data_IF_421885676195
#
_entry.id   IF_421885676195
#
_cell.length_a   1.000
_cell.length_b   1.000
_cell.length_c   1.000
_cell.angle_alpha   90.00
_cell.angle_beta   90.00
_cell.angle_gamma   90.00
#
_symmetry.space_group_name_H-M   'P 1'
#
loop_
_entity.id
_entity.type
_entity.pdbx_description
1 polymer ?
#
# COMPACT_ATOMS: atom_id res chain seq x y z
N UNK A 1 -20.47 13.21 -3.53
CA UNK A 1 -19.32 13.40 -3.79
C UNK A 1 -18.86 12.95 -2.35
N UNK A 2 -18.03 11.47 -2.96
CA UNK A 2 -17.44 10.51 -1.84
C UNK A 2 -16.17 9.78 -2.12
N UNK A 3 -15.46 9.73 -1.60
CA UNK A 3 -14.16 8.71 -1.79
C UNK A 3 -14.37 7.49 -0.36
N UNK A 4 -14.00 6.67 -0.80
CA UNK A 4 -13.78 5.44 0.45
C UNK A 4 -15.02 5.68 1.41
N UNK A 5 -16.34 6.09 0.53
CA UNK A 5 -17.58 6.11 1.45
C UNK A 5 -17.43 7.02 2.36
N UNK A 6 -16.39 7.92 2.46
CA UNK A 6 -16.47 9.29 3.54
C UNK A 6 -16.77 10.48 2.44
N UNK A 7 -17.37 11.95 3.30
CA UNK A 7 -17.21 12.86 2.49
C UNK A 7 -16.17 13.91 2.32
N UNK A 8 -16.03 14.62 2.04
CA UNK A 8 -14.55 15.58 1.42
C UNK A 8 -14.80 16.34 2.66
N UNK A 9 -13.33 15.86 3.18
CA UNK A 9 -13.04 17.13 4.46
C UNK A 9 -12.45 18.65 4.29
N UNK A 10 -12.14 19.36 2.45
CA UNK A 10 -11.76 20.02 2.20
C UNK A 10 -12.29 20.57 0.89
N UNK A 11 -13.57 21.17 0.80
CA UNK A 11 -14.30 21.54 -0.47
C UNK A 11 -13.66 21.82 -1.73
N UNK A 12 -12.56 20.93 -1.84
CA UNK A 12 -11.68 21.77 -3.08
C UNK A 12 -12.29 20.89 -4.42
N UNK A 13 -12.18 21.43 -5.66
CA UNK A 13 -12.31 20.65 -7.18
C UNK A 13 -11.43 20.26 -7.34
N UNK A 14 -11.13 19.38 -7.60
CA UNK A 14 -9.74 18.54 -8.03
C UNK A 14 -9.34 18.38 -9.30
N UNK A 15 -10.43 18.24 -10.14
CA UNK A 15 -10.88 18.11 -11.90
C UNK A 15 -9.34 18.43 -12.49
N UNK A 16 -8.73 19.62 -11.96
CA UNK A 16 -7.69 20.46 -12.71
C UNK A 16 -6.28 20.08 -12.29
N UNK A 17 -6.42 19.62 -10.18
CA UNK A 17 -5.12 19.42 -9.96
C UNK A 17 -4.90 17.83 -9.84
N UNK A 18 -4.32 17.51 -10.70
CA UNK A 18 -3.99 16.10 -10.68
C UNK A 18 -2.93 15.48 -9.93
N UNK A 19 -2.34 15.82 -8.99
CA UNK A 19 -1.41 15.04 -7.80
C UNK A 19 -2.56 15.37 -6.69
N UNK A 20 -3.56 15.98 -6.39
CA UNK A 20 -4.16 16.67 -5.49
C UNK A 20 -5.21 15.41 -5.76
N UNK A 21 -5.92 15.15 -6.90
CA UNK A 21 -7.20 14.03 -6.93
C UNK A 21 -6.56 12.70 -6.88
N UNK A 22 -5.20 12.54 -7.64
CA UNK A 22 -4.47 11.28 -6.88
C UNK A 22 -4.24 10.98 -5.67
N UNK A 23 -4.12 12.21 -4.86
CA UNK A 23 -3.93 12.17 -3.43
C UNK A 23 -5.07 12.17 -2.97
N UNK A 24 -6.05 12.24 -3.17
CA UNK A 24 -7.63 12.27 -2.25
C UNK A 24 -7.88 10.57 -2.74
N UNK A 25 -7.88 10.31 -3.61
CA UNK A 25 -8.07 9.04 -3.83
C UNK A 25 -7.33 7.94 -3.39
N UNK A 26 -5.93 7.96 -3.06
CA UNK A 26 -5.02 6.98 -2.59
C UNK A 26 -5.14 7.34 -0.78
N UNK A 27 -5.60 8.59 0.00
CA UNK A 27 -5.92 9.14 0.93
C UNK A 27 -6.21 7.80 1.81
N UNK A 28 -5.44 6.85 3.23
CA UNK A 28 -6.15 5.84 4.04
C UNK A 28 -6.78 6.70 4.73
N UNK A 29 -7.07 7.60 4.81
CA UNK A 29 -7.87 8.63 6.01
C UNK A 29 -9.15 8.77 5.17
N UNK A 30 -9.89 8.11 3.94
CA UNK A 30 -10.94 8.16 3.28
C UNK A 30 -10.72 9.81 2.63
N UNK A 31 -11.70 10.68 2.23
CA UNK A 31 -11.88 11.65 0.83
C UNK A 31 -11.23 12.78 1.63
N UNK A 32 -10.05 12.56 2.54
CA UNK A 32 -9.45 13.34 3.39
C UNK A 32 -7.92 13.70 2.69
N UNK A 33 -7.62 15.15 2.88
CA UNK A 33 -6.72 16.31 2.48
C UNK A 33 -5.85 16.01 3.35
N UNK A 34 -6.06 15.81 4.61
CA UNK A 34 -4.65 16.06 5.65
C UNK A 34 -3.85 14.81 5.95
N UNK A 35 -4.37 13.54 5.11
CA UNK A 35 -3.03 12.49 4.93
C UNK A 35 -1.78 12.88 3.55
N UNK A 36 -2.35 13.72 2.99
CA UNK A 36 -1.49 14.43 1.90
C UNK A 36 -2.51 15.36 1.34
N UNK A 37 -1.45 16.52 0.66
CA UNK A 37 -2.20 17.82 -0.06
C UNK A 37 -0.64 18.16 -0.70
N UNK A 38 -0.83 17.83 -1.97
CA UNK A 38 0.00 18.62 -2.61
C UNK A 38 -0.54 19.76 -3.40
N UNK A 39 -0.19 20.66 -2.24
CA UNK A 39 -0.82 22.37 -1.99
C UNK A 39 0.59 22.54 -3.13
N UNK A 40 2.06 22.56 -3.22
CA UNK A 40 2.87 23.28 -3.53
C UNK A 40 2.68 23.00 -5.41
N UNK A 41 1.64 22.27 -5.76
CA UNK A 41 1.47 22.12 -7.36
C UNK A 41 0.74 23.40 -7.63
N UNK A 42 0.21 24.02 -6.86
CA UNK A 42 -0.15 25.82 -7.74
C UNK A 42 0.65 26.65 -7.51
N UNK A 43 1.70 26.49 -7.13
CA UNK A 43 2.96 27.47 -6.53
C UNK A 43 3.70 27.62 -8.08
N UNK A 44 3.40 29.03 -8.39
CA UNK A 44 3.74 29.72 -9.41
C UNK A 44 6.14 29.23 -9.66
N UNK A 45 6.81 30.10 -8.64
CA UNK A 45 7.80 29.87 -8.11
C UNK A 45 8.60 28.24 -8.02
N UNK A 46 7.51 27.56 -7.81
CA UNK A 46 8.28 26.35 -7.46
C UNK A 46 8.15 25.48 -8.97
N UNK A 47 7.01 25.62 -9.67
CA UNK A 47 6.76 25.01 -10.83
C UNK A 47 7.66 25.70 -12.15
N UNK A 48 7.39 26.90 -11.94
CA UNK A 48 9.00 27.80 -12.74
C UNK A 48 10.62 27.11 -12.78
N UNK A 49 10.86 26.46 -11.43
CA UNK A 49 11.94 25.36 -11.57
C UNK A 49 12.11 24.05 -11.13
N UNK A 50 12.04 23.95 -12.67
CA UNK A 50 11.92 21.97 -12.48
C UNK A 50 12.64 20.85 -11.65
N UNK A 51 13.88 21.97 -11.54
CA UNK A 51 15.27 21.54 -10.73
C UNK A 51 14.38 21.28 -9.13
N UNK A 52 14.12 22.52 -9.42
CA UNK A 52 14.00 22.83 -7.29
C UNK A 52 12.87 21.83 -7.26
N UNK A 53 11.62 21.87 -7.47
CA UNK A 53 10.78 20.86 -7.54
C UNK A 53 10.82 19.24 -7.52
N UNK A 54 11.87 19.48 -8.16
CA UNK A 54 12.58 17.60 -8.60
C UNK A 54 13.32 16.92 -7.36
N UNK A 55 14.42 18.11 -6.77
CA UNK A 55 14.92 18.08 -5.47
C UNK A 55 13.67 17.82 -4.60
N UNK A 56 12.41 18.74 -4.02
CA UNK A 56 11.39 18.96 -3.01
C UNK A 56 10.88 17.24 -3.17
N UNK A 57 10.79 16.86 -4.51
CA UNK A 57 9.99 15.58 -4.48
C UNK A 57 10.72 14.46 -4.20
N UNK A 58 11.54 14.46 -4.71
CA UNK A 58 12.93 13.07 -4.92
C UNK A 58 12.75 13.05 -6.04
N UNK A 59 12.41 13.23 -7.14
CA UNK A 59 12.26 13.11 -8.71
C UNK A 59 11.18 14.19 -9.67
N UNK A 60 11.53 14.09 -10.81
CA UNK A 60 11.09 15.12 -11.71
C UNK A 60 9.38 15.05 -11.84
N UNK A 61 8.75 16.18 -11.19
CA UNK A 61 7.12 16.19 -11.25
C UNK A 61 6.99 17.81 -12.21
N UNK A 62 5.67 17.28 -13.03
CA UNK A 62 5.35 18.20 -13.94
C UNK A 62 5.30 19.64 -13.50
N UNK A 63 5.33 20.54 -13.70
CA UNK A 63 4.83 22.33 -13.22
C UNK A 63 3.55 22.55 -13.46
N UNK A 64 2.74 21.78 -14.68
CA UNK A 64 1.56 21.92 -14.85
C UNK A 64 0.57 21.49 -13.97
N UNK A 65 -0.21 21.69 -13.67
CA UNK A 65 -1.48 21.45 -12.53
C UNK A 65 -2.39 20.33 -13.62
N UNK A 66 -2.73 20.46 -14.38
CA UNK A 66 -3.28 19.37 -15.30
C UNK A 66 -2.78 17.77 -16.02
N UNK A 67 -1.50 17.87 -15.55
CA UNK A 67 -0.77 17.34 -16.10
C UNK A 67 -0.37 15.59 -14.99
N UNK A 68 -0.58 14.60 -15.48
CA UNK A 68 -0.36 13.59 -14.71
C UNK A 68 1.14 12.90 -14.55
N UNK A 69 2.38 13.62 -15.52
CA UNK A 69 3.20 13.60 -14.45
C UNK A 69 4.24 13.59 -13.74
N UNK A 70 4.51 12.58 -13.21
CA UNK A 70 4.93 12.34 -12.01
C UNK A 70 4.84 12.82 -10.77
N UNK A 71 3.20 13.20 -10.99
CA UNK A 71 2.32 13.58 -9.56
C UNK A 71 2.65 12.25 -8.46
N UNK A 72 2.41 11.22 -8.50
CA UNK A 72 2.66 9.97 -7.73
C UNK A 72 3.85 10.62 -6.93
N UNK A 73 5.36 10.95 -7.02
CA UNK A 73 6.14 11.55 -6.20
C UNK A 73 5.68 12.17 -5.28
N UNK A 74 5.11 13.52 -5.67
CA UNK A 74 4.59 14.25 -5.15
C UNK A 74 3.66 14.23 -3.77
N UNK A 75 2.81 13.50 -3.94
CA UNK A 75 1.58 12.47 -3.30
C UNK A 75 2.39 11.55 -2.29
N UNK A 76 3.44 10.82 -2.79
CA UNK A 76 4.46 10.14 -1.56
C UNK A 76 5.24 11.12 -0.52
N UNK A 77 5.69 12.09 -1.17
CA UNK A 77 6.58 13.03 -0.39
C UNK A 77 5.46 13.57 0.71
N UNK A 78 4.61 14.16 0.19
CA UNK A 78 3.44 14.24 1.10
C UNK A 78 2.91 13.28 1.72
N UNK A 79 3.00 12.56 1.98
CA UNK A 79 1.76 11.37 2.44
C UNK A 79 3.28 10.88 3.87
N UNK A 80 4.25 10.37 3.12
CA UNK A 80 5.57 10.10 4.09
C UNK A 80 5.89 11.08 5.55
N UNK A 81 6.19 12.41 4.83
CA UNK A 81 6.23 13.14 5.41
C UNK A 81 5.49 13.68 6.49
N UNK A 82 4.21 13.83 6.18
CA UNK A 82 2.54 14.15 7.05
C UNK A 82 2.95 13.01 8.20
N UNK A 83 2.64 12.05 7.51
CA UNK A 83 2.59 10.46 8.52
C UNK A 83 4.02 10.86 9.81
N UNK A 84 4.81 11.18 9.38
CA UNK A 84 6.16 11.64 10.59
C UNK A 84 5.41 12.79 11.05
N UNK A 85 5.43 13.97 10.52
CA UNK A 85 4.82 14.77 11.41
C UNK A 85 3.86 14.17 12.46
N UNK A 86 2.81 13.82 11.84
CA UNK A 86 1.57 13.08 12.95
C UNK A 86 2.05 12.39 14.52
N UNK A 87 3.27 11.77 13.74
CA UNK A 87 3.65 10.98 14.81
C UNK A 87 4.75 11.72 16.11
N UNK A 88 5.37 12.90 15.44
CA UNK A 88 5.68 13.51 16.33
C UNK A 88 5.23 14.77 17.06
N UNK A 89 3.48 14.72 16.67
CA UNK A 89 2.98 15.78 17.15
C UNK A 89 2.72 17.02 15.87
N UNK A 90 3.50 17.25 15.24
CA UNK A 90 3.41 18.78 14.38
C UNK A 90 2.25 19.24 13.69
N UNK A 91 1.97 20.24 14.05
CA UNK A 91 0.71 20.95 13.20
C UNK A 91 1.05 20.77 12.02
N UNK A 92 0.13 20.57 11.47
CA UNK A 92 0.09 20.28 9.43
C UNK A 92 0.31 21.27 8.53
N UNK A 93 -0.50 22.63 9.35
CA UNK A 93 0.09 23.71 8.75
C UNK A 93 1.69 24.13 9.00
N UNK A 94 2.20 24.03 9.71
CA UNK A 94 3.63 24.00 9.69
C UNK A 94 4.65 22.56 9.70
N UNK A 95 4.61 21.78 9.03
CA UNK A 95 4.81 20.62 7.98
C UNK A 95 5.49 21.29 7.12
N UNK A 96 6.43 20.90 6.28
CA UNK A 96 7.24 20.79 4.98
C UNK A 96 6.18 20.27 4.04
N UNK A 97 6.24 20.96 2.97
CA UNK A 97 5.21 20.62 1.63
C UNK A 97 3.57 20.71 1.95
N UNK A 98 3.36 21.33 2.92
CA UNK A 98 1.73 21.30 3.19
C UNK A 98 1.30 22.95 2.96
N UNK A 99 2.15 24.15 3.21
CA UNK A 99 1.79 25.59 2.62
C UNK A 99 3.10 26.38 2.04
N UNK A 100 4.05 25.52 2.64
CA UNK A 100 5.59 25.78 2.05
C UNK A 100 6.81 24.83 2.20
N UNK A 101 7.87 24.77 0.96
CA UNK A 101 8.54 24.06 1.30
C UNK A 101 9.73 24.25 2.23
N UNK A 102 9.52 25.45 3.32
CA UNK A 102 10.61 25.55 4.50
C UNK A 102 10.31 25.42 5.70
N UNK A 103 8.77 24.97 5.77
CA UNK A 103 8.07 24.51 7.40
C UNK A 103 9.24 23.17 7.70
N UNK A 104 9.45 22.94 8.76
CA UNK A 104 9.90 22.21 9.90
C UNK A 104 9.84 20.53 9.08
N UNK A 105 10.53 20.02 8.30
CA UNK A 105 10.83 18.56 7.77
C UNK A 105 11.87 17.94 9.05
N UNK A 106 11.81 16.66 8.13
CA UNK A 106 12.78 15.44 8.84
C UNK A 106 14.03 16.00 9.67
N UNK A 107 14.97 16.84 8.52
CA UNK A 107 15.89 17.35 9.81
C UNK A 107 15.86 18.04 11.18
N UNK A 108 14.24 19.06 10.83
CA UNK A 108 14.01 19.10 12.04
C UNK A 108 13.25 18.42 13.04
N UNK A 109 12.66 17.90 12.72
CA UNK A 109 11.69 16.40 13.51
C UNK A 109 12.96 15.57 13.98
N UNK A 110 14.21 15.33 13.59
CA UNK A 110 15.36 14.59 14.16
C UNK A 110 15.89 15.69 15.35
N UNK A 111 16.29 16.67 15.02
CA UNK A 111 16.22 17.47 16.36
C UNK A 111 15.63 17.53 17.34
N UNK A 112 14.17 17.96 16.99
CA UNK A 112 13.22 17.75 17.97
C UNK A 112 12.96 16.25 19.38
N UNK A 113 12.95 15.29 18.44
CA UNK A 113 12.79 13.92 18.26
C UNK A 113 14.23 14.14 19.77
N UNK A 114 15.24 14.30 19.43
CA UNK A 114 16.35 14.02 20.07
C UNK A 114 16.56 14.93 21.45
N UNK A 115 15.93 16.22 21.06
CA UNK A 115 15.88 16.90 22.50
C UNK A 115 15.01 16.64 23.33
N UNK A 116 13.61 16.35 23.03
CA UNK A 116 12.87 15.74 23.82
C UNK A 116 12.72 14.68 24.67
N UNK A 117 12.95 13.05 23.29
CA UNK A 117 12.77 12.63 24.33
C UNK A 117 14.47 11.43 24.03
N UNK A 118 15.38 11.66 23.91
CA UNK A 118 16.36 11.34 23.96
C UNK A 118 16.72 10.44 23.01
N UNK A 119 15.69 10.21 21.98
CA UNK A 119 15.47 9.05 20.39
C UNK A 119 16.43 9.54 19.19
N UNK A 120 17.77 8.96 18.99
CA UNK A 120 17.93 9.37 17.81
C UNK A 120 18.06 8.37 16.46
N UNK A 121 17.58 9.55 15.50
CA UNK A 121 16.98 8.88 14.55
C UNK A 121 17.67 9.49 13.45
N UNK A 122 18.26 9.35 12.00
CA UNK A 122 18.39 9.80 10.69
C UNK A 122 17.55 10.09 9.96
N UNK A 123 17.40 11.21 9.12
CA UNK A 123 16.64 11.60 8.16
C UNK A 123 15.91 10.31 7.43
N UNK A 124 16.90 9.39 7.11
CA UNK A 124 16.22 8.20 5.88
C UNK A 124 15.45 6.80 6.81
N UNK A 125 16.08 7.42 8.30
CA UNK A 125 14.93 6.38 9.21
C UNK A 125 13.71 7.23 9.64
N UNK A 126 13.29 8.22 9.82
CA UNK A 126 12.37 9.40 9.96
C UNK A 126 11.45 8.64 8.21
N UNK A 127 11.77 8.74 7.24
CA UNK A 127 11.39 8.34 6.15
C UNK A 127 10.79 7.01 5.89
N UNK A 128 11.61 6.36 6.28
CA UNK A 128 11.54 4.66 5.88
C UNK A 128 10.11 4.50 7.34
N UNK A 129 10.11 5.34 8.33
CA UNK A 129 8.99 5.17 9.36
C UNK A 129 7.66 5.66 9.15
N UNK A 130 7.22 6.88 7.95
CA UNK A 130 6.44 7.45 7.33
C UNK A 130 5.46 6.82 6.37
N UNK A 131 6.81 6.02 5.62
CA UNK A 131 6.03 4.80 4.68
C UNK A 131 5.99 3.73 5.05
N UNK A 132 6.34 3.47 6.62
CA UNK A 132 5.86 2.50 7.35
C UNK A 132 4.25 2.39 7.83
N UNK A 133 4.09 4.21 8.23
CA UNK A 133 2.84 4.23 8.91
C UNK A 133 1.66 4.49 7.84
N UNK A 134 2.32 4.51 6.46
CA UNK A 134 1.51 4.40 5.23
C UNK A 134 0.71 3.07 5.11
N UNK A 135 1.68 1.81 5.23
CA UNK A 135 1.39 0.31 4.50
C UNK A 135 0.98 0.03 6.05
N UNK A 136 0.86 0.05 7.07
CA UNK A 136 0.23 -0.43 8.13
C UNK A 136 -1.29 -0.31 8.19
N UNK A 137 -1.13 1.55 7.71
CA UNK A 137 -2.97 2.00 7.38
C UNK A 137 -3.46 1.42 6.31
N UNK A 138 -2.83 1.06 5.04
CA UNK A 138 -3.54 0.31 4.30
C UNK A 138 -3.53 -1.26 4.56
N UNK A 139 -2.99 -1.59 5.33
CA UNK A 139 -2.98 -3.06 5.86
C UNK A 139 -4.61 -3.09 6.79
N UNK A 140 -4.40 -2.05 7.91
CA UNK A 140 -5.84 -1.90 8.55
C UNK A 140 -7.55 -1.63 7.60
N UNK A 141 -6.96 -1.08 6.57
CA UNK A 141 -7.97 -0.41 5.52
C UNK A 141 -7.93 -1.73 4.59
N UNK A 142 -7.32 -2.51 4.37
CA UNK A 142 -7.40 -3.79 3.57
C UNK A 142 -8.37 -4.79 4.73
N UNK A 143 -7.96 -4.72 5.94
CA UNK A 143 -8.77 -5.63 6.66
C UNK A 143 -10.39 -5.27 6.37
N UNK A 144 -10.68 -3.94 7.01
CA UNK A 144 -11.92 -3.57 6.47
C UNK A 144 -12.82 -3.45 5.18
N UNK A 145 -11.79 -4.23 3.97
CA UNK A 145 -12.59 -4.95 2.84
C UNK A 145 -12.03 -3.09 1.73
N UNK A 146 -11.88 -2.49 2.50
CA UNK A 146 -10.63 -1.39 1.24
C UNK A 146 -9.73 -1.87 0.12
N UNK A 147 -10.17 -2.11 -0.88
CA UNK A 147 -8.84 -2.53 -2.15
C UNK A 147 -8.83 -1.49 -3.41
N UNK A 148 -8.04 -1.92 -4.23
CA UNK A 148 -7.25 -0.48 -5.50
C UNK A 148 -9.17 0.04 -5.65
N UNK A 149 -10.32 -1.07 -6.09
CA UNK A 149 -11.20 -0.53 -6.43
C UNK A 149 -11.87 1.05 -5.49
N UNK A 150 -11.45 1.14 -4.71
CA UNK A 150 -12.10 2.39 -3.64
C UNK A 150 -10.78 3.36 -3.95
N UNK A 151 -9.89 3.24 -4.34
CA UNK A 151 -8.68 4.42 -4.80
C UNK A 151 -9.29 4.99 -5.50
N UNK A 152 -10.21 6.07 -5.91
CA UNK A 152 -11.14 6.51 -6.90
C UNK A 152 -11.14 7.90 -6.63
N UNK A 153 -11.40 8.88 -7.46
CA UNK A 153 -12.22 9.71 -7.40
C UNK A 153 -13.89 9.69 -7.82
N UNK A 154 -14.70 10.69 -6.94
CA UNK A 154 -16.20 10.89 -7.59
C UNK A 154 -16.28 11.07 -9.23
N UNK A 155 -17.37 10.12 -9.52
CA UNK A 155 -17.80 9.74 -11.13
C UNK A 155 -17.86 11.52 -11.95
N UNK A 156 -18.29 12.24 -11.01
CA UNK A 156 -18.86 13.71 -11.54
C UNK A 156 -17.20 14.43 -12.25
N UNK A 157 -16.10 13.93 -11.60
CA UNK A 157 -14.82 14.80 -11.54
C UNK A 157 -14.29 14.02 -13.00
N UNK A 158 -14.51 12.95 -13.28
CA UNK A 158 -14.01 11.96 -14.72
C UNK A 158 -15.07 12.54 -15.76
N UNK A 159 -16.88 12.48 -15.67
CA UNK A 159 -17.62 13.02 -16.65
C UNK A 159 -18.05 14.32 -16.90
N UNK A 160 -17.75 15.41 -15.44
CA UNK A 160 -18.57 16.43 -15.69
C UNK A 160 -16.88 17.69 -15.73
N UNK A 161 -17.22 18.28 -17.19
CA UNK A 161 -15.89 18.87 -17.90
C UNK A 161 -15.59 20.53 -16.63
N UNK A 162 -14.96 21.22 -16.36
CA UNK A 162 -14.66 22.25 -16.03
C UNK A 162 -15.59 23.18 -16.92
N UNK A 163 -16.58 24.02 -16.18
CA UNK A 163 -17.10 24.73 -17.21
C UNK A 163 -16.88 26.41 -17.78
N UNK A 164 -15.20 26.42 -16.97
CA UNK A 164 -14.97 28.13 -17.02
C UNK A 164 -13.53 28.32 -16.52
N UNK A 165 -12.95 29.55 -16.52
CA UNK A 165 -11.40 29.97 -15.90
C UNK A 165 -10.92 29.27 -16.73
N UNK A 166 -9.47 29.48 -16.81
CA UNK A 166 -7.82 28.76 -17.46
C UNK A 166 -8.19 27.58 -18.40
N UNK A 167 -9.17 26.91 -17.23
CA UNK A 167 -8.74 25.23 -17.41
C UNK A 167 -10.59 25.04 -17.89
N UNK A 168 -11.22 25.11 -18.83
CA UNK A 168 -12.16 25.14 -19.21
C UNK A 168 -12.18 23.63 -20.47
N UNK A 169 -13.39 23.00 -19.79
CA UNK A 169 -12.88 21.98 -20.64
C UNK A 169 -12.16 20.43 -19.60
N UNK A 170 -11.53 20.66 -18.74
CA UNK A 170 -10.87 19.83 -17.94
C UNK A 170 -11.47 18.89 -17.17
N UNK A 171 -11.03 17.81 -17.05
CA UNK A 171 -11.43 16.90 -16.31
C UNK A 171 -10.26 15.69 -16.09
N UNK A 172 -11.01 14.33 -14.74
CA UNK A 172 -9.95 13.20 -14.83
C UNK A 172 -10.06 12.47 -15.78
N UNK A 173 -9.13 12.61 -16.37
CA UNK A 173 -9.17 11.18 -17.52
C UNK A 173 -8.87 9.65 -16.58
N UNK A 174 -9.64 9.02 -17.06
CA UNK A 174 -10.31 7.30 -16.22
C UNK A 174 -8.63 6.90 -16.22
N UNK A 175 -8.59 6.35 -17.35
CA UNK A 175 -7.21 5.88 -17.59
C UNK A 175 -6.02 6.67 -16.75
N UNK A 176 -5.52 8.12 -17.55
CA UNK A 176 -4.74 8.55 -16.83
C UNK A 176 -4.45 8.48 -15.82
N UNK A 177 -5.85 8.44 -14.80
CA UNK A 177 -5.72 8.27 -13.40
C UNK A 177 -5.55 7.17 -12.95
N UNK A 178 -5.78 5.90 -13.91
CA UNK A 178 -5.39 4.49 -13.33
C UNK A 178 -3.68 4.61 -13.14
N UNK A 179 -3.30 4.88 -14.25
CA UNK A 179 -2.04 4.32 -14.84
C UNK A 179 -1.05 5.24 -14.08
N UNK A 180 -1.93 6.81 -13.43
CA UNK A 180 -1.15 6.96 -12.35
C UNK A 180 -1.21 6.48 -10.60
N UNK A 181 -2.19 6.00 -10.43
CA UNK A 181 -2.33 4.91 -9.76
C UNK A 181 -1.38 3.55 -9.52
N UNK A 182 -1.03 3.10 -10.42
CA UNK A 182 -0.51 2.53 -11.01
C UNK A 182 1.21 2.75 -10.50
N UNK A 183 1.41 3.58 -11.14
CA UNK A 183 2.52 4.45 -10.70
C UNK A 183 2.98 4.96 -9.15
N UNK A 184 1.72 5.41 -8.30
CA UNK A 184 1.99 5.10 -7.29
C UNK A 184 2.17 4.23 -6.20
N UNK A 185 1.27 3.11 -6.66
CA UNK A 185 1.86 1.68 -6.20
C UNK A 185 3.25 1.20 -6.23
N UNK A 186 3.55 1.30 -7.31
CA UNK A 186 5.09 0.61 -7.88
C UNK A 186 5.83 1.42 -6.78
N UNK A 187 5.89 3.01 -6.80
CA UNK A 187 6.45 4.00 -6.19
C UNK A 187 6.73 3.35 -4.68
N UNK A 188 5.07 3.15 -4.35
CA UNK A 188 5.27 3.33 -2.39
C UNK A 188 5.75 1.52 -2.36
N UNK A 189 5.53 1.09 -3.31
CA UNK A 189 5.84 -0.56 -2.68
C UNK A 189 4.80 -1.60 -2.54
N UNK A 190 3.78 -0.98 -2.89
CA UNK A 190 2.14 -1.81 -2.97
C UNK A 190 2.12 -2.78 -4.05
N UNK A 191 1.28 -3.73 -3.95
CA UNK A 191 0.46 -4.92 -4.95
C UNK A 191 -0.79 -4.50 -5.47
N UNK A 192 -1.42 -5.17 -6.20
CA UNK A 192 -2.06 -4.98 -6.91
C UNK A 192 -3.64 -4.50 -6.38
N UNK A 193 -3.59 -4.79 -4.80
CA UNK A 193 -4.69 -4.60 -4.40
C UNK A 193 -4.16 -3.15 -3.25
N UNK A 194 -3.19 -2.96 -3.46
CA UNK A 194 -3.28 -1.07 -2.78
C UNK A 194 -2.76 -1.62 -1.44
N UNK A 195 -2.06 -2.66 -1.20
CA UNK A 195 -1.32 -3.25 0.02
C UNK A 195 -0.01 -3.13 -0.20
N UNK A 196 0.57 -3.20 1.17
CA UNK A 196 2.09 -3.35 0.92
C UNK A 196 2.34 -4.91 0.15
N UNK A 197 3.93 -4.87 -0.52
CA UNK A 197 3.75 -6.20 -1.13
C UNK A 197 4.76 -7.21 -0.10
N UNK A 198 4.46 -8.40 -0.80
CA UNK A 198 4.24 -9.53 0.23
C UNK A 198 5.82 -9.30 1.31
N UNK A 199 6.89 -9.23 0.57
CA UNK A 199 8.17 -9.44 1.57
C UNK A 199 8.44 -7.47 2.53
N UNK A 200 7.42 -6.99 2.29
CA UNK A 200 7.36 -5.30 3.01
C UNK A 200 6.37 -5.66 3.83
N UNK A 201 5.23 -6.75 3.83
CA UNK A 201 4.30 -7.05 4.76
C UNK A 201 4.65 -7.95 5.77
N UNK A 202 5.82 -8.62 5.58
CA UNK A 202 6.31 -9.70 6.46
C UNK A 202 7.13 -8.49 7.26
N UNK A 203 7.58 -7.81 6.85
CA UNK A 203 8.67 -6.96 7.76
C UNK A 203 7.56 -6.01 8.70
N UNK A 204 6.33 -5.83 7.80
CA UNK A 204 5.69 -4.87 8.62
C UNK A 204 4.60 -5.76 10.02
N UNK A 205 4.91 -6.77 9.57
CA UNK A 205 3.68 -8.17 10.71
C UNK A 205 4.33 -8.14 11.42
N UNK A 206 6.21 -8.74 11.30
CA UNK A 206 7.20 -8.57 12.65
C UNK A 206 7.41 -7.43 13.23
N UNK A 207 7.55 -6.65 12.82
CA UNK A 207 7.50 -5.01 13.76
C UNK A 207 6.10 -4.83 14.40
N UNK A 208 5.09 -5.23 14.21
CA UNK A 208 3.79 -5.04 14.54
C UNK A 208 3.00 -5.63 15.65
N UNK A 209 3.24 -7.18 15.34
CA UNK A 209 2.71 -8.05 15.97
C UNK A 209 3.78 -9.26 16.52
N UNK A 210 5.28 -8.88 16.40
CA UNK A 210 6.30 -9.72 16.42
C UNK A 210 6.61 -11.26 16.16
N UNK A 211 5.13 -11.44 15.63
CA UNK A 211 5.56 -12.82 14.59
C UNK A 211 4.91 -12.69 13.39
N UNK A 212 5.37 -13.61 12.35
CA UNK A 212 4.55 -13.73 10.75
C UNK A 212 5.28 -15.30 9.91
N UNK A 213 3.97 -15.66 9.84
CA UNK A 213 4.47 -16.87 9.09
C UNK A 213 3.86 -16.99 7.98
N UNK A 214 4.44 -16.77 6.67
CA UNK A 214 4.26 -17.07 4.99
C UNK A 214 3.95 -18.37 4.14
N UNK A 215 2.34 -18.49 3.91
CA UNK A 215 1.54 -19.22 3.35
C UNK A 215 1.80 -19.30 2.09
N UNK A 216 2.52 -19.54 1.12
CA UNK A 216 2.17 -20.15 -0.43
C UNK A 216 1.03 -20.45 -0.83
N UNK A 217 0.03 -20.22 -1.52
CA UNK A 217 -0.98 -20.58 -1.80
C UNK A 217 -1.29 -21.17 -3.34
N UNK A 218 -1.43 -22.65 -4.06
CA UNK A 218 -1.10 -22.13 -5.66
C UNK A 218 -2.37 -21.42 -5.87
N UNK A 219 -2.66 -21.28 -6.90
CA UNK A 219 -3.47 -20.43 -7.76
C UNK A 219 -4.57 -20.84 -7.93
N UNK A 220 -4.66 -22.77 -8.43
CA UNK A 220 -5.37 -22.82 -8.81
C UNK A 220 -6.12 -23.53 -7.43
N UNK A 221 -6.13 -23.79 -6.08
CA UNK A 221 -6.51 -23.82 -5.23
C UNK A 221 -7.29 -22.37 -4.61
N UNK A 222 -6.54 -21.61 -4.63
CA UNK A 222 -7.46 -19.96 -4.15
C UNK A 222 -6.57 -18.88 -5.20
N UNK A 223 -7.12 -17.81 -5.87
CA UNK A 223 -6.40 -17.13 -5.97
C UNK A 223 -6.50 -15.92 -4.66
N UNK A 224 -5.08 -15.83 -4.35
CA UNK A 224 -5.04 -14.74 -3.27
C UNK A 224 -3.97 -13.66 -3.68
N UNK A 225 -4.17 -12.46 -3.09
CA UNK A 225 -3.28 -11.07 -3.81
C UNK A 225 -1.30 -12.19 -3.45
N UNK A 226 -0.70 -11.80 -4.37
CA UNK A 226 0.67 -12.00 -4.23
C UNK A 226 0.97 -13.97 -4.19
N UNK A 227 0.29 -14.53 -3.95
CA UNK A 227 0.26 -15.76 -4.00
C UNK A 227 0.32 -16.15 -2.73
N UNK A 228 0.34 -15.48 -1.84
CA UNK A 228 0.75 -15.93 -0.54
C UNK A 228 -0.15 -15.30 0.73
N UNK A 229 -0.41 -15.82 1.63
CA UNK A 229 -1.19 -15.09 2.87
C UNK A 229 0.42 -15.02 3.73
N UNK A 230 -0.14 -13.91 5.06
CA UNK A 230 0.35 -13.60 5.94
C UNK A 230 -0.54 -14.43 7.03
N UNK A 231 0.18 -14.66 8.16
CA UNK A 231 -0.43 -15.43 9.51
C UNK A 231 0.69 -14.41 10.74
N UNK A 232 -0.49 -13.36 11.14
CA UNK A 232 0.52 -13.14 12.39
C UNK A 232 0.31 -12.99 13.80
N UNK A 233 -0.56 -14.19 14.34
CA UNK A 233 -1.06 -14.70 15.31
C UNK A 233 0.07 -15.79 15.51
N UNK A 234 0.20 -16.16 16.67
CA UNK A 234 1.41 -17.11 17.05
C UNK A 234 0.13 -18.84 16.95
N UNK A 235 1.10 -19.66 16.00
CA UNK A 235 0.33 -20.59 15.69
C UNK A 235 0.96 -21.79 15.92
N UNK A 236 1.26 -22.40 16.99
CA UNK A 236 1.89 -23.48 17.56
C UNK A 236 2.57 -24.73 16.49
N UNK A 237 1.77 -24.69 15.26
CA UNK A 237 1.30 -25.99 14.56
C UNK A 237 1.02 -26.08 12.97
N UNK A 238 1.50 -26.90 12.04
CA UNK A 238 0.73 -26.93 10.61
C UNK A 238 -0.68 -27.23 10.81
N UNK A 239 -0.95 -27.83 11.54
CA UNK A 239 -2.23 -28.50 11.80
C UNK A 239 -3.35 -27.37 12.39
N UNK A 240 -3.29 -26.40 12.84
CA UNK A 240 -4.05 -25.35 13.44
C UNK A 240 -3.62 -24.45 12.44
N UNK A 241 -2.66 -24.19 11.58
CA UNK A 241 -2.69 -23.01 10.70
C UNK A 241 -3.77 -23.76 9.94
N UNK A 242 -3.35 -25.27 9.04
CA UNK A 242 -4.66 -25.32 7.93
C UNK A 242 -6.18 -25.11 8.73
N UNK A 243 -6.12 -25.59 9.52
CA UNK A 243 -7.73 -25.07 10.17
C UNK A 243 -7.87 -23.76 10.24
N UNK A 244 -7.39 -22.88 10.31
CA UNK A 244 -7.45 -21.39 10.26
C UNK A 244 -7.80 -20.91 8.60
N UNK A 245 -6.70 -21.47 7.68
CA UNK A 245 -7.49 -21.36 6.51
C UNK A 245 -8.41 -21.67 5.59
N UNK A 246 -8.52 -23.16 6.12
CA UNK A 246 -9.36 -23.42 5.79
C UNK A 246 -11.11 -23.04 6.15
N UNK A 247 -10.75 -22.66 7.43
CA UNK A 247 -12.04 -20.88 7.58
C UNK A 247 -12.15 -20.14 6.91
N UNK A 248 -10.86 -19.50 6.52
CA UNK A 248 -10.77 -18.34 5.99
C UNK A 248 -10.87 -18.87 4.08
N UNK A 249 -10.80 -19.61 3.98
CA UNK A 249 -10.77 -19.78 2.51
C UNK A 249 -11.05 -21.78 2.33
N UNK A 250 -12.62 -21.20 2.21
CA UNK A 250 -13.24 -23.07 2.18
C UNK A 250 -13.11 -23.43 1.16
N UNK A 251 -12.79 -23.33 0.19
CA UNK A 251 -12.17 -23.88 -1.28
C UNK A 251 -10.84 -24.86 -0.63
N UNK A 252 -10.14 -24.72 0.33
CA UNK A 252 -8.99 -25.61 1.15
C UNK A 252 -9.15 -26.92 1.69
N UNK A 253 -10.45 -26.57 2.02
CA UNK A 253 -11.07 -27.76 3.02
C UNK A 253 -11.17 -28.97 1.94
N UNK A 254 -12.04 -29.11 0.66
CA UNK A 254 -12.20 -29.42 -0.75
C UNK A 254 -10.50 -30.08 -0.74
N UNK A 255 -9.68 -29.60 -1.33
CA UNK A 255 -8.02 -30.11 -1.56
C UNK A 255 -7.56 -30.42 -0.38
N UNK A 256 -7.81 -30.23 0.93
CA UNK A 256 -6.92 -31.16 2.00
C UNK A 256 -7.66 -32.43 2.64
N UNK A 257 -8.97 -32.30 2.20
CA UNK A 257 -9.83 -33.30 3.41
C UNK A 257 -10.09 -34.63 2.24
N UNK A 258 -10.09 -34.14 0.96
CA UNK A 258 -10.40 -35.23 -0.08
C UNK A 258 -9.23 -36.64 0.06
N UNK A 259 -9.66 -37.65 0.25
CA UNK A 259 -9.50 -39.17 0.08
C UNK A 259 -8.20 -39.27 -0.56
N UNK A 260 -7.94 -38.61 -2.19
CA UNK A 260 -7.10 -38.71 -3.12
C UNK A 260 -6.37 -37.27 -2.56
N UNK A 261 -6.80 -36.61 -1.65
CA UNK A 261 -5.92 -35.05 -1.32
C UNK A 261 -4.71 -35.28 -1.26
N UNK A 262 -3.82 -34.98 -2.60
CA UNK A 262 -2.29 -34.93 -3.21
C UNK A 262 -1.65 -33.67 -2.58
N UNK A 263 -2.17 -32.40 -1.34
CA UNK A 263 -1.93 -31.38 -1.04
C UNK A 263 -0.27 -31.65 -0.12
N UNK A 264 0.90 -32.18 -0.56
CA UNK A 264 1.86 -31.75 0.47
C UNK A 264 1.82 -30.58 0.82
N UNK A 265 2.39 -30.45 2.37
CA UNK A 265 3.24 -29.25 2.87
C UNK A 265 4.64 -29.50 2.97
N UNK A 266 5.18 -28.04 2.33
CA UNK A 266 6.98 -27.96 2.38
C UNK A 266 6.90 -26.94 3.65
N UNK A 267 7.93 -26.92 4.25
CA UNK A 267 7.91 -25.91 5.41
C UNK A 267 9.67 -25.21 5.06
N UNK A 268 10.00 -23.91 4.61
CA UNK A 268 11.16 -24.00 4.40
C UNK A 268 11.84 -24.71 3.46
N UNK A 269 11.42 -24.67 2.29
CA UNK A 269 11.84 -25.79 1.20
C UNK A 269 12.46 -27.32 1.58
N UNK A 270 11.72 -27.76 2.77
CA UNK A 270 11.50 -28.73 3.39
C UNK A 270 10.20 -29.85 2.74
N UNK A 271 10.33 -30.91 2.17
CA UNK A 271 9.09 -31.67 2.51
C UNK A 271 8.47 -32.54 3.32
N UNK A 272 7.84 -32.69 3.89
CA UNK A 272 6.87 -33.82 5.04
C UNK A 272 5.73 -34.57 4.03
N UNK A 273 6.16 -36.06 4.67
CA UNK A 273 5.25 -36.57 4.14
C UNK A 273 4.04 -37.43 5.31
N UNK A 274 4.41 -37.01 6.29
CA UNK A 274 4.23 -37.82 7.96
C UNK A 274 4.01 -37.02 8.75
N UNK A 275 3.26 -37.00 9.81
CA UNK A 275 3.02 -36.39 10.63
C UNK A 275 3.01 -34.42 10.44
N UNK A 276 2.78 -34.13 9.32
CA UNK A 276 2.82 -32.90 9.06
C UNK A 276 2.36 -32.09 9.86
N UNK A 277 0.48 -32.37 10.74
CA UNK A 277 -0.28 -31.81 11.13
C UNK A 277 0.44 -31.16 12.80
N UNK A 278 1.62 -32.22 12.84
CA UNK A 278 2.35 -31.60 14.55
C UNK A 278 2.98 -31.02 14.37
N UNK A 279 3.98 -30.41 13.19
CA UNK A 279 5.08 -30.33 12.64
C UNK A 279 5.30 -28.34 13.41
N UNK A 280 5.97 -28.78 14.02
CA UNK A 280 5.69 -26.68 14.72
C UNK A 280 6.06 -26.03 13.78
N UNK A 281 5.71 -24.64 14.02
CA UNK A 281 5.78 -23.51 13.28
C UNK A 281 6.33 -22.72 14.14
N UNK A 282 7.55 -21.60 13.04
CA UNK A 282 8.21 -20.47 14.07
C UNK A 282 8.18 -18.91 13.58
N UNK A 283 7.98 -18.02 13.75
CA UNK A 283 8.35 -16.82 13.42
C UNK A 283 9.07 -16.81 12.09
N UNK A 284 8.87 -16.12 11.34
CA UNK A 284 9.75 -16.33 10.25
C UNK A 284 10.12 -17.09 8.81
N UNK A 285 8.92 -18.19 9.26
CA UNK A 285 8.56 -20.23 8.81
C UNK A 285 8.33 -19.56 6.96
N UNK A 286 8.15 -20.10 5.81
CA UNK A 286 7.50 -19.87 4.90
C UNK A 286 6.62 -21.64 4.79
N UNK A 287 5.07 -21.22 4.77
CA UNK A 287 4.63 -22.83 4.65
C UNK A 287 4.24 -23.00 3.25
N UNK A 288 4.48 -23.60 1.96
CA UNK A 288 4.24 -24.11 0.91
C UNK A 288 3.27 -25.43 0.93
N UNK A 289 1.69 -24.70 0.14
CA UNK A 289 0.78 -26.03 0.28
C UNK A 289 0.98 -26.58 -1.95
N UNK A 290 1.66 -27.64 -1.61
CA UNK A 290 2.51 -28.07 -3.25
C UNK A 290 1.17 -29.08 -3.69
N UNK A 291 0.75 -28.74 -4.67
CA UNK A 291 -0.48 -29.30 -5.73
C UNK A 291 0.75 -30.95 -6.45
N UNK A 292 0.75 -32.07 -5.63
CA UNK A 292 0.94 -33.42 -6.42
C UNK A 292 0.35 -33.18 -7.46
N UNK A 293 1.01 -33.24 -8.89
CA UNK A 293 0.35 -33.82 -9.60
C UNK A 293 0.95 -35.45 -10.11
N UNK A 294 0.04 -36.11 -10.28
CA UNK A 294 -0.27 -37.46 -10.44
C UNK A 294 0.39 -37.60 -11.97
N UNK A 295 1.50 -37.91 -12.25
CA UNK A 295 1.98 -37.64 -14.08
C UNK A 295 1.18 -38.84 -14.58
N UNK A 296 0.50 -38.55 -15.73
CA UNK A 296 -0.24 -38.86 -16.88
C UNK A 296 0.70 -40.25 -17.57
N UNK A 297 -0.40 -41.21 -17.25
CA UNK A 297 0.17 -42.44 -18.03
C UNK A 297 0.43 -42.06 -19.25
N UNK A 298 2.11 -42.08 -19.42
CA UNK A 298 1.77 -42.44 -21.30
C UNK A 298 1.30 -43.52 -21.75
N UNK A 299 0.19 -43.01 -22.70
CA UNK A 299 -0.39 -44.41 -23.59
C UNK A 299 0.65 -44.59 -24.52
N UNK A 300 1.56 -45.98 -24.30
CA UNK A 300 1.96 -46.12 -24.95
C UNK A 300 1.05 -46.70 -26.20
N UNK A 301 1.04 -46.40 -27.12
CA UNK A 301 0.09 -46.67 -28.65
C UNK A 301 0.91 -47.99 -29.06
N UNK A 302 0.35 -48.83 -29.24
CA UNK A 302 0.88 -50.28 -30.29
C UNK A 302 1.56 -49.76 -31.59
#
# INVERSE_FOLDING_TARGET
MTVKKTMQSDPHDARILKAFALGLGVSTRGFDHLRNRVTLEINARINDSPEYKARLYGGPVSGKPNSYEGKELAVKACEDIYAVGDSVGMCRFTTKLFNSPNLPGYEQFEEQIRNAAGLEYSVEHLAAIGSNIRGIERMINHSLGVTRKDDTCPDRWFDEPVKGGPYKGERLDRKEFDAALDRFYRLCRLNAEGVPTLEWREELNRIVFGFNVTVRIPKALVPVPDGAVTITEETPNVGLLLDRLTKEYPQLRRALEAEDSLVNVAINEEMFVEGIRDLPLKDGDRVELVQAFSGGTSRADP
#
